data_IF_141054762949
#
_entry.id   IF_141054762949
#
_cell.length_a   1.000
_cell.length_b   1.000
_cell.length_c   1.000
_cell.angle_alpha   90.00
_cell.angle_beta   90.00
_cell.angle_gamma   90.00
#
_symmetry.space_group_name_H-M   'P 1'
#
loop_
_entity.id
_entity.type
_entity.pdbx_description
1 polymer ?
#
# COMPACT_ATOMS: atom_id res chain seq x y z
N UNK A 1 4.64 -2.48 6.74
CA UNK A 1 5.62 -1.80 6.73
C UNK A 1 5.63 -0.33 6.40
N UNK A 2 5.26 1.08 7.15
CA UNK A 2 4.55 2.32 6.33
C UNK A 2 5.97 3.19 5.15
N UNK A 3 5.11 3.48 4.47
CA UNK A 3 6.00 4.57 3.38
C UNK A 3 6.10 5.80 4.09
N UNK A 4 5.12 6.01 5.26
CA UNK A 4 5.17 7.46 5.92
C UNK A 4 6.01 7.47 7.10
N UNK A 5 6.01 8.35 7.66
CA UNK A 5 6.56 8.13 9.30
C UNK A 5 5.36 8.45 9.85
N UNK A 6 5.52 7.49 11.26
CA UNK A 6 4.49 7.39 12.43
C UNK A 6 4.28 8.58 13.26
N UNK A 7 2.92 9.48 13.21
CA UNK A 7 2.84 11.00 14.09
C UNK A 7 3.44 10.79 15.35
N UNK A 8 2.91 9.91 15.99
CA UNK A 8 3.51 9.18 17.71
C UNK A 8 5.55 9.25 17.35
N UNK A 9 5.86 8.88 16.29
CA UNK A 9 7.19 8.82 15.93
C UNK A 9 8.17 9.30 15.26
N UNK A 10 7.70 11.03 15.46
CA UNK A 10 8.44 11.62 14.93
C UNK A 10 9.95 11.58 14.41
N UNK A 11 10.99 11.48 15.49
CA UNK A 11 12.26 11.33 15.57
C UNK A 11 12.89 9.92 14.99
N UNK A 12 11.65 8.97 14.48
CA UNK A 12 12.07 7.78 14.54
C UNK A 12 12.51 7.69 12.74
N UNK A 13 13.70 7.20 12.09
CA UNK A 13 14.02 7.39 9.97
C UNK A 13 13.19 6.16 10.13
N UNK A 14 12.94 6.07 8.85
CA UNK A 14 12.55 5.26 7.51
C UNK A 14 13.63 4.45 7.41
N UNK A 15 13.05 3.33 7.13
CA UNK A 15 14.06 2.36 7.24
C UNK A 15 14.53 2.55 5.54
N UNK A 16 14.01 2.87 4.43
CA UNK A 16 14.49 3.51 3.34
C UNK A 16 15.32 4.31 2.98
N UNK A 17 15.26 5.73 3.50
CA UNK A 17 16.13 6.52 4.15
C UNK A 17 17.87 6.29 4.39
N UNK A 18 18.24 4.89 5.08
CA UNK A 18 19.18 4.26 5.83
C UNK A 18 19.47 3.70 4.78
N UNK A 19 19.23 3.07 3.44
CA UNK A 19 19.86 2.86 2.32
C UNK A 19 20.63 3.61 1.30
N UNK A 20 22.05 2.80 1.54
CA UNK A 20 23.06 3.08 1.29
C UNK A 20 23.10 3.71 -0.65
N UNK A 21 22.15 2.83 -1.39
CA UNK A 21 22.26 2.90 -2.62
C UNK A 21 20.83 2.82 -3.52
N UNK A 22 20.90 3.30 -4.85
CA UNK A 22 19.03 3.09 -5.16
C UNK A 22 18.51 2.08 -5.23
N UNK A 23 19.24 0.84 -5.77
CA UNK A 23 19.15 -0.36 -5.54
C UNK A 23 18.60 -0.92 -4.15
N UNK A 24 18.94 -0.63 -3.46
CA UNK A 24 18.82 -0.62 -1.86
C UNK A 24 17.77 -0.14 -1.56
N UNK A 25 17.25 1.05 -1.93
CA UNK A 25 15.87 1.62 -1.63
C UNK A 25 14.99 1.04 -2.51
N UNK A 26 15.33 0.68 -3.98
CA UNK A 26 14.02 0.38 -4.55
C UNK A 26 13.68 -1.13 -4.31
N UNK A 27 14.31 -1.76 -3.46
CA UNK A 27 14.25 -3.27 -3.04
C UNK A 27 13.62 -2.82 -1.67
N UNK A 28 13.84 -2.16 -0.68
CA UNK A 28 12.87 -1.59 -0.09
C UNK A 28 11.54 -1.37 -0.33
N UNK A 29 11.35 -0.01 -1.09
CA UNK A 29 10.59 0.31 -1.86
C UNK A 29 9.62 -1.20 -2.13
N UNK A 30 9.70 -1.26 -3.27
CA UNK A 30 9.24 -3.00 -3.88
C UNK A 30 8.78 -4.15 -3.06
N UNK A 31 9.89 -4.47 -1.88
CA UNK A 31 9.61 -5.46 -1.24
C UNK A 31 9.24 -5.32 0.04
N UNK A 32 8.58 -4.06 0.54
CA UNK A 32 8.21 -3.35 1.93
C UNK A 32 7.28 -3.03 1.49
N UNK A 33 7.46 -1.82 1.31
CA UNK A 33 6.66 -0.41 0.90
C UNK A 33 5.39 -0.74 0.50
N UNK A 34 5.63 -1.04 -0.83
CA UNK A 34 4.62 -1.12 -1.81
C UNK A 34 3.50 -2.08 -1.41
N UNK A 35 4.08 -3.18 -1.33
CA UNK A 35 3.26 -4.64 -0.86
C UNK A 35 2.29 -4.06 0.56
N UNK A 36 3.00 -3.65 1.54
CA UNK A 36 2.46 -3.48 2.69
C UNK A 36 1.03 -1.94 2.50
N UNK A 37 0.89 -0.83 1.85
CA UNK A 37 0.08 -0.31 0.76
C UNK A 37 -1.47 -0.87 0.41
N UNK A 38 -1.34 -2.24 0.45
CA UNK A 38 -2.23 -2.74 -0.90
C UNK A 38 -2.59 -3.83 0.39
N UNK A 39 -1.63 -4.22 1.45
CA UNK A 39 -2.20 -5.18 2.22
C UNK A 39 -3.53 -5.85 2.54
N UNK A 40 -4.33 -5.27 2.24
CA UNK A 40 -6.17 -5.60 2.49
C UNK A 40 -6.58 -4.64 1.50
N UNK A 41 -6.20 -4.94 0.46
CA UNK A 41 -7.18 -4.67 -1.14
C UNK A 41 -8.58 -5.17 -0.72
N UNK A 42 -9.37 -3.98 -1.57
CA UNK A 42 -10.59 -4.31 -1.86
C UNK A 42 -11.35 -4.53 -2.33
N UNK A 43 -11.49 -5.24 -3.60
CA UNK A 43 -11.30 -5.65 -5.07
C UNK A 43 -12.37 -6.71 -5.47
N UNK A 44 -13.27 -6.03 -6.67
CA UNK A 44 -14.37 -6.53 -7.41
C UNK A 44 -13.82 -7.46 -8.74
N UNK A 45 -14.83 -8.51 -9.15
CA UNK A 45 -14.03 -9.73 -9.95
C UNK A 45 -14.01 -8.52 -11.69
N UNK A 46 -13.08 -9.58 -12.20
CA UNK A 46 -12.96 -9.21 -13.19
C UNK A 46 -13.65 -9.23 -14.40
N UNK A 47 -13.68 -8.05 -15.49
CA UNK A 47 -15.22 -8.16 -16.22
C UNK A 47 -16.39 -7.23 -15.33
N UNK A 48 -15.64 -6.59 -14.16
CA UNK A 48 -16.62 -5.49 -13.37
C UNK A 48 -17.11 -4.34 -14.50
N UNK A 49 -17.97 -3.87 -14.79
CA UNK A 49 -18.31 -2.46 -15.22
C UNK A 49 -17.72 -1.05 -15.08
N UNK A 50 -17.24 -0.69 -15.39
CA UNK A 50 -16.19 0.50 -14.95
C UNK A 50 -17.10 1.41 -14.30
N UNK A 51 -18.33 2.00 -14.33
CA UNK A 51 -19.49 2.69 -13.91
C UNK A 51 -19.51 2.42 -12.59
N UNK A 52 -19.44 0.82 -12.27
CA UNK A 52 -20.46 0.14 -11.35
C UNK A 52 -18.65 -0.27 -10.10
N UNK A 53 -17.30 -0.34 -10.46
CA UNK A 53 -15.88 0.21 -9.95
C UNK A 53 -16.05 1.37 -9.82
N UNK A 54 -16.33 2.85 -10.34
CA UNK A 54 -16.55 3.70 -10.20
C UNK A 54 -17.08 4.60 -8.81
N UNK A 55 -18.64 3.11 -8.64
CA UNK A 55 -19.32 3.65 -7.91
C UNK A 55 -18.75 3.38 -6.24
N UNK A 56 -17.68 1.73 -6.20
CA UNK A 56 -17.70 1.05 -5.27
C UNK A 56 -16.23 1.68 -4.60
N UNK A 57 -15.52 2.82 -5.96
CA UNK A 57 -14.51 3.44 -5.09
C UNK A 57 -14.68 4.78 -4.42
N UNK A 58 -15.92 5.38 -4.64
CA UNK A 58 -16.46 6.61 -4.32
C UNK A 58 -17.32 6.04 -2.94
N UNK A 59 -18.20 4.89 -2.79
CA UNK A 59 -18.29 4.53 -1.56
C UNK A 59 -17.55 4.20 -0.69
N UNK A 60 -16.28 3.06 -1.29
CA UNK A 60 -15.28 2.85 -0.13
C UNK A 60 -14.46 4.58 0.77
N UNK A 61 -14.40 5.18 -0.25
CA UNK A 61 -13.75 6.50 0.50
C UNK A 61 -14.71 7.37 1.90
N UNK A 62 -15.82 7.37 1.20
CA UNK A 62 -16.90 7.95 1.49
C UNK A 62 -17.16 7.34 3.00
N UNK A 63 -17.11 6.01 2.94
CA UNK A 63 -17.17 5.29 4.52
C UNK A 63 -16.14 5.66 5.32
N UNK A 64 -14.76 5.05 4.67
CA UNK A 64 -13.64 5.16 6.11
C UNK A 64 -13.35 6.54 5.83
N UNK A 65 -14.10 7.60 5.59
CA UNK A 65 -13.99 9.04 5.77
C UNK A 65 -15.25 9.37 7.07
N UNK A 66 -16.38 8.42 6.95
CA UNK A 66 -17.62 9.30 7.96
C UNK A 66 -16.86 8.65 9.30
N UNK A 67 -17.40 9.87 10.42
CA UNK A 67 -17.05 9.87 11.57
C UNK A 67 -17.48 9.07 12.41
N UNK A 68 -18.51 8.48 12.50
CA UNK A 68 -18.95 6.85 12.71
C UNK A 68 -18.17 6.15 13.12
N UNK A 69 -17.59 5.41 11.24
CA UNK A 69 -16.77 4.49 11.50
C UNK A 69 -15.36 4.55 12.20
N UNK A 70 -14.46 6.11 11.93
CA UNK A 70 -13.93 6.30 12.53
C UNK A 70 -13.76 6.36 13.85
N UNK A 71 -14.58 6.50 14.43
CA UNK A 71 -14.92 6.82 16.07
C UNK A 71 -14.47 5.29 16.56
N UNK A 72 -15.51 4.43 15.66
CA UNK A 72 -15.29 3.14 16.04
C UNK A 72 -14.25 2.16 16.27
N UNK A 73 -13.32 2.51 14.45
CA UNK A 73 -12.11 2.35 14.41
C UNK A 73 -11.31 2.55 15.73
N UNK A 74 -11.01 4.18 15.98
CA UNK A 74 -10.40 4.12 16.84
C UNK A 74 -10.66 3.27 18.37
N UNK A 75 -12.26 3.11 18.67
CA UNK A 75 -12.59 2.45 19.83
C UNK A 75 -12.00 1.02 19.93
N UNK A 76 -11.90 0.38 18.80
CA UNK A 76 -11.00 -0.76 18.22
C UNK A 76 -9.81 -1.23 18.38
N UNK A 77 -9.26 0.06 18.64
CA UNK A 77 -7.78 0.06 18.05
C UNK A 77 -7.62 -0.06 16.82
N UNK A 78 -8.33 0.43 15.84
CA UNK A 78 -8.10 -0.11 14.21
C UNK A 78 -7.61 1.08 13.17
N UNK A 79 -6.17 1.38 12.84
CA UNK A 79 -5.49 2.39 12.53
C UNK A 79 -6.38 2.37 11.02
N UNK A 80 -6.96 3.86 10.42
CA UNK A 80 -7.55 3.71 9.51
C UNK A 80 -6.44 4.21 8.44
N UNK A 81 -5.15 3.96 7.50
CA UNK A 81 -5.17 4.70 6.26
C UNK A 81 -5.20 4.32 5.49
N UNK A 82 -6.42 4.62 4.37
CA UNK A 82 -6.46 3.93 3.15
C UNK A 82 -5.73 4.84 2.29
N UNK A 83 -5.44 3.56 1.00
CA UNK A 83 -5.50 4.11 0.18
C UNK A 83 -6.33 4.17 -1.31
N UNK A 84 -6.20 5.28 -2.53
CA UNK A 84 -7.37 5.34 -3.71
C UNK A 84 -7.44 4.19 -4.48
N UNK A 85 -8.41 3.68 -4.42
CA UNK A 85 -8.40 2.42 -5.92
C UNK A 85 -7.60 2.84 -6.69
N UNK A 86 -7.13 4.37 -7.15
CA UNK A 86 -5.87 4.39 -8.67
C UNK A 86 -4.86 4.21 -7.92
N UNK A 87 -4.64 4.34 -6.67
CA UNK A 87 -3.24 4.65 -6.12
C UNK A 87 -2.80 2.99 -6.31
N UNK A 88 -3.99 2.01 -5.59
CA UNK A 88 -3.54 0.70 -5.76
C UNK A 88 -4.05 0.25 -7.09
N UNK A 89 -4.09 0.44 -7.78
CA UNK A 89 -3.90 0.07 -9.54
C UNK A 89 -3.09 0.50 -9.79
N UNK A 90 -2.19 1.53 -9.44
CA UNK A 90 -0.75 2.24 -9.80
C UNK A 90 0.25 0.96 -9.45
N UNK A 91 0.18 0.95 -8.08
CA UNK A 91 0.66 0.11 -7.33
C UNK A 91 0.94 -1.52 -7.87
N UNK A 92 -0.08 -1.81 -8.24
CA UNK A 92 -0.34 -3.19 -8.40
C UNK A 92 0.41 -3.36 -10.03
N UNK A 93 -0.12 -2.54 -10.77
CA UNK A 93 0.63 -2.58 -12.73
C UNK A 93 2.27 -2.27 -12.09
N UNK A 94 2.88 -1.47 -11.69
CA UNK A 94 4.22 -1.50 -11.01
C UNK A 94 5.13 -2.35 -10.70
N UNK A 95 3.93 -3.39 -10.32
CA UNK A 95 4.50 -4.72 -9.68
C UNK A 95 4.61 -5.55 -10.58
N UNK A 96 3.97 -5.55 -11.36
CA UNK A 96 4.10 -6.53 -12.91
C UNK A 96 5.04 -5.81 -14.12
N UNK A 97 5.51 -4.67 -13.95
CA UNK A 97 6.26 -3.96 -14.67
C UNK A 97 7.91 -4.30 -14.61
N UNK A 98 8.18 -4.91 -13.33
CA UNK A 98 9.32 -5.16 -12.48
C UNK A 98 9.89 -6.17 -13.50
N UNK A 99 11.45 -5.62 -14.10
CA UNK A 99 11.89 -6.61 -14.87
C UNK A 99 12.66 -7.73 -14.09
N UNK A 100 12.96 -8.58 -14.80
CA UNK A 100 12.99 -10.15 -14.37
C UNK A 100 14.31 -10.23 -13.77
N UNK A 101 15.65 -9.71 -13.50
CA UNK A 101 16.86 -9.67 -13.13
C UNK A 101 16.20 -9.15 -11.47
N UNK A 102 15.55 -7.88 -11.28
CA UNK A 102 15.14 -7.24 -10.27
C UNK A 102 14.29 -7.84 -9.58
N UNK A 103 13.51 -8.92 -9.77
CA UNK A 103 12.49 -9.77 -9.41
C UNK A 103 13.44 -11.13 -8.88
N UNK A 104 14.34 -11.70 -9.51
CA UNK A 104 15.48 -12.81 -9.10
C UNK A 104 15.51 -12.21 -8.17
N UNK A 105 16.13 -11.12 -8.25
CA UNK A 105 17.30 -10.41 -7.26
C UNK A 105 16.13 -10.12 -5.93
N UNK A 106 15.39 -9.75 -5.99
CA UNK A 106 14.28 -9.83 -4.66
C UNK A 106 13.54 -10.80 -4.22
N UNK A 107 13.49 -12.11 -4.99
CA UNK A 107 13.41 -13.68 -4.77
C UNK A 107 14.29 -14.14 -3.83
N UNK A 108 15.98 -14.08 -4.10
CA UNK A 108 16.96 -14.50 -3.19
C UNK A 108 16.91 -14.29 -1.81
N UNK A 109 16.25 -13.13 -1.77
CA UNK A 109 16.74 -11.95 -0.11
C UNK A 109 15.04 -12.56 0.39
N UNK A 110 13.56 -13.05 -0.62
CA UNK A 110 12.86 -13.08 0.52
C UNK A 110 12.41 -14.70 0.69
N UNK A 111 12.90 -15.85 0.14
CA UNK A 111 12.93 -16.80 0.08
C UNK A 111 14.15 -17.94 0.13
N UNK A 112 14.62 -17.68 1.09
CA UNK A 112 16.18 -18.38 1.42
C UNK A 112 15.13 -19.50 1.62
#
# INVERSE_FOLDING_TARGET
MTSKPLADLPKVPLAISLAKTDEARRLIQVGIQDGSAYSRPFIAPPGTPKDRVQVLRKAFVAALSDPALRAEADRAQLTLDPVSGEELERLVAGLFSLDPPFVDKLKSILHR
#
